data_IF_715410127205
#
_entry.id   IF_715410127205
#
_cell.length_a   1.000
_cell.length_b   1.000
_cell.length_c   1.000
_cell.angle_alpha   90.00
_cell.angle_beta   90.00
_cell.angle_gamma   90.00
#
_symmetry.space_group_name_H-M   'P 1'
#
loop_
_entity.id
_entity.type
_entity.pdbx_description
1 polymer ?
#
# COMPACT_ATOMS: atom_id res chain seq x y z
N UNK A 1 12.04 -8.33 17.23
CA UNK A 1 12.45 -7.99 15.69
C UNK A 1 12.19 -8.67 15.11
N UNK A 2 11.24 -9.25 14.10
CA UNK A 2 11.14 -10.53 13.26
C UNK A 2 11.53 -10.05 12.16
N UNK A 3 13.11 -10.53 11.04
CA UNK A 3 13.45 -10.24 10.18
C UNK A 3 12.48 -10.83 9.16
N UNK A 4 11.72 -10.54 8.00
CA UNK A 4 10.69 -11.03 7.10
C UNK A 4 12.32 -11.37 6.47
N UNK A 5 12.74 -12.92 6.66
CA UNK A 5 13.34 -12.93 5.20
C UNK A 5 12.32 -13.28 4.27
N UNK A 6 12.39 -12.96 3.34
CA UNK A 6 11.68 -13.03 1.67
C UNK A 6 11.47 -11.91 0.51
N UNK A 7 11.34 -10.79 1.61
CA UNK A 7 10.46 -9.17 0.77
C UNK A 7 11.66 -8.50 1.18
N UNK A 8 12.80 -8.47 2.19
CA UNK A 8 13.48 -7.65 2.39
C UNK A 8 14.17 -6.70 1.44
N UNK A 9 14.19 -6.37 0.28
CA UNK A 9 15.28 -5.73 -0.23
C UNK A 9 16.35 -5.06 0.38
N UNK A 10 17.64 -5.12 0.54
CA UNK A 10 18.48 -4.75 1.45
C UNK A 10 18.33 -3.05 1.07
N UNK A 11 18.26 -2.79 2.53
CA UNK A 11 17.53 -1.16 2.80
C UNK A 11 15.99 -1.21 3.47
N UNK A 12 15.01 -1.64 3.05
CA UNK A 12 14.14 -1.60 3.71
C UNK A 12 14.00 -1.84 5.29
N UNK A 13 13.75 -0.58 5.74
CA UNK A 13 12.88 -0.62 7.58
C UNK A 13 11.55 0.00 7.47
N UNK A 14 11.59 -0.39 8.43
CA UNK A 14 9.68 -0.31 9.36
C UNK A 14 10.19 0.54 10.33
N UNK A 15 9.22 1.98 10.05
CA UNK A 15 9.54 2.90 11.51
C UNK A 15 8.06 3.33 11.89
N UNK A 16 7.53 3.46 13.70
CA UNK A 16 6.23 3.86 13.55
C UNK A 16 7.14 5.82 13.44
N UNK A 17 6.19 6.70 13.44
CA UNK A 17 6.21 7.89 13.17
C UNK A 17 7.34 8.92 14.06
N UNK A 18 6.79 8.47 15.64
CA UNK A 18 7.59 8.61 17.34
C UNK A 18 9.19 8.22 16.58
N UNK A 19 9.45 7.04 16.08
CA UNK A 19 10.77 6.37 15.87
C UNK A 19 11.36 7.49 14.62
N UNK A 20 10.29 7.80 13.78
CA UNK A 20 11.23 8.55 12.52
C UNK A 20 12.11 10.05 12.89
N UNK A 21 11.34 10.36 14.21
CA UNK A 21 11.71 11.54 14.74
C UNK A 21 12.95 11.13 15.69
N UNK A 22 13.57 10.33 15.78
CA UNK A 22 14.61 9.91 16.48
C UNK A 22 16.20 10.12 15.90
N UNK A 23 16.91 11.10 16.32
CA UNK A 23 18.18 11.29 15.71
C UNK A 23 18.77 10.48 15.12
N UNK A 24 19.04 9.27 16.19
CA UNK A 24 19.50 7.71 15.39
C UNK A 24 19.15 7.80 14.03
N UNK A 25 18.03 7.31 14.21
CA UNK A 25 17.30 7.21 12.54
C UNK A 25 17.72 8.04 11.58
N UNK A 26 17.60 9.41 12.35
CA UNK A 26 17.93 10.29 11.12
C UNK A 26 19.39 10.67 10.37
N UNK A 27 20.39 10.29 11.87
CA UNK A 27 22.12 9.83 11.34
C UNK A 27 22.22 8.85 10.27
N UNK A 28 21.74 7.76 10.83
CA UNK A 28 21.52 6.40 9.69
C UNK A 28 20.82 6.80 8.42
N UNK A 29 20.01 7.38 8.27
CA UNK A 29 19.72 7.79 6.53
C UNK A 29 20.29 9.01 5.94
N UNK A 30 21.10 9.80 7.05
CA UNK A 30 21.96 10.61 6.01
C UNK A 30 23.69 9.74 5.78
N UNK A 31 23.66 8.58 6.73
CA UNK A 31 24.89 8.21 6.92
C UNK A 31 24.59 7.25 4.87
N UNK A 32 23.14 6.78 5.05
CA UNK A 32 23.75 6.08 3.54
C UNK A 32 23.43 7.02 2.46
N UNK A 33 22.71 7.96 2.49
CA UNK A 33 22.61 9.00 1.57
C UNK A 33 23.87 9.58 1.40
N UNK A 34 24.45 9.66 2.60
CA UNK A 34 26.05 10.10 1.96
C UNK A 34 26.97 8.91 1.13
N UNK A 35 26.48 7.89 1.32
CA UNK A 35 26.92 6.60 0.83
C UNK A 35 26.48 6.33 -0.79
N UNK A 36 25.83 7.42 -1.54
CA UNK A 36 25.00 7.33 -2.78
C UNK A 36 23.53 6.81 -2.98
N UNK A 37 22.73 6.49 -1.60
CA UNK A 37 21.94 5.62 -1.72
C UNK A 37 20.24 6.41 -1.57
N UNK A 38 19.46 6.85 -2.54
CA UNK A 38 18.38 7.68 -2.35
C UNK A 38 17.43 6.67 -1.23
N UNK A 39 17.38 7.63 -0.65
CA UNK A 39 15.80 7.97 0.35
C UNK A 39 14.35 8.08 0.01
N UNK A 40 14.08 6.97 0.30
CA UNK A 40 12.48 7.07 -0.26
C UNK A 40 11.60 6.49 1.35
N UNK A 41 10.43 6.22 0.86
CA UNK A 41 8.89 6.60 2.05
C UNK A 41 7.66 6.70 1.32
N UNK A 42 7.70 5.22 2.17
CA UNK A 42 6.17 4.72 1.88
C UNK A 42 5.24 4.40 2.93
N UNK A 43 3.77 5.76 3.36
CA UNK A 43 3.10 5.19 4.61
C UNK A 43 2.43 4.14 3.72
N UNK A 44 2.32 3.34 4.90
CA UNK A 44 1.42 2.07 4.90
C UNK A 44 0.60 1.92 6.15
N UNK A 45 -0.68 1.17 6.02
CA UNK A 45 -0.76 0.41 7.33
C UNK A 45 -0.96 -1.07 6.99
N UNK A 46 -1.10 -1.71 8.00
CA UNK A 46 -1.06 -3.45 8.16
C UNK A 46 -1.74 -3.74 7.06
N UNK A 47 -2.63 -3.39 6.42
CA UNK A 47 -3.90 -4.39 5.35
C UNK A 47 -3.62 -3.28 3.85
N UNK A 48 -2.52 -2.53 4.29
CA UNK A 48 -2.68 -1.66 2.73
C UNK A 48 -2.32 -0.05 2.98
N UNK A 49 -2.39 0.57 2.07
CA UNK A 49 -2.49 1.85 1.87
C UNK A 49 -3.09 2.97 3.02
N UNK A 50 -1.83 3.55 3.50
CA UNK A 50 -2.54 4.44 4.79
C UNK A 50 -3.49 5.66 4.96
N UNK A 51 -4.49 5.80 3.50
CA UNK A 51 -5.17 6.78 3.07
C UNK A 51 -4.21 7.90 2.04
N UNK A 52 -2.95 7.77 1.94
CA UNK A 52 -2.24 8.52 0.89
C UNK A 52 -1.88 7.95 -0.19
N UNK A 53 -2.37 8.81 -1.09
CA UNK A 53 -1.81 8.37 -2.86
C UNK A 53 -0.88 9.00 -3.69
N UNK A 54 0.13 8.63 -3.59
CA UNK A 54 1.35 9.58 -4.46
C UNK A 54 1.29 9.33 -6.10
N UNK A 55 1.29 10.83 -6.65
CA UNK A 55 1.43 10.63 -7.74
C UNK A 55 2.77 11.71 -8.13
N UNK A 56 3.21 11.02 -9.23
CA UNK A 56 4.86 11.47 -9.83
C UNK A 56 4.65 11.90 -11.14
N UNK A 57 5.04 13.65 -10.49
CA UNK A 57 4.60 14.82 -11.95
C UNK A 57 5.63 14.95 -12.66
N UNK A 58 7.00 14.08 -13.15
CA UNK A 58 7.99 14.33 -13.46
C UNK A 58 7.71 14.99 -15.29
N UNK A 59 6.45 14.37 -15.63
CA UNK A 59 6.37 14.85 -16.76
C UNK A 59 4.74 15.44 -17.13
N UNK A 60 4.12 15.52 -15.85
CA UNK A 60 2.79 16.26 -15.98
C UNK A 60 3.00 17.67 -16.65
N UNK A 61 1.99 18.16 -17.20
CA UNK A 61 1.25 19.65 -17.76
C UNK A 61 1.70 20.38 -16.29
N UNK A 62 2.37 21.76 -16.71
CA UNK A 62 3.23 22.53 -15.37
C UNK A 62 1.78 23.06 -14.50
N UNK A 63 0.45 22.95 -15.20
CA UNK A 63 -0.88 23.71 -14.32
C UNK A 63 -1.08 22.03 -14.07
N UNK A 64 -0.93 21.13 -13.31
CA UNK A 64 -0.95 20.03 -13.13
C UNK A 64 -1.78 20.26 -11.60
N UNK A 65 -0.79 21.00 -11.01
CA UNK A 65 -0.82 21.08 -9.09
C UNK A 65 -1.91 22.14 -8.92
N UNK A 66 -2.33 23.25 -9.71
CA UNK A 66 -3.11 24.21 -9.73
C UNK A 66 -4.49 23.59 -10.23
N UNK A 67 -4.71 22.58 -11.25
CA UNK A 67 -5.87 22.11 -11.22
C UNK A 67 -6.17 20.95 -10.29
N UNK A 68 -4.91 20.10 -9.59
CA UNK A 68 -5.18 19.57 -8.29
C UNK A 68 -6.13 20.13 -7.24
N UNK A 69 -5.65 21.06 -7.38
CA UNK A 69 -6.26 22.36 -5.68
C UNK A 69 -7.62 22.46 -6.02
N UNK A 70 -7.94 23.21 -7.68
CA UNK A 70 -9.33 23.50 -8.15
C UNK A 70 -10.36 22.37 -8.42
N UNK A 71 -10.02 20.90 -8.38
CA UNK A 71 -10.82 20.10 -8.07
C UNK A 71 -10.86 19.02 -7.04
N UNK A 72 -10.31 19.84 -6.23
CA UNK A 72 -10.18 19.87 -4.72
C UNK A 72 -9.99 18.40 -4.21
N UNK A 73 -8.96 17.85 -5.73
CA UNK A 73 -7.50 16.90 -5.21
C UNK A 73 -6.35 17.39 -4.52
N UNK A 74 -6.42 18.38 -3.33
CA UNK A 74 -5.23 19.43 -3.18
C UNK A 74 -4.16 18.39 -2.49
N UNK A 75 -3.20 18.38 -2.72
CA UNK A 75 -1.59 18.00 -1.95
C UNK A 75 -1.53 18.07 -0.73
N UNK A 76 -1.39 17.10 0.09
CA UNK A 76 -1.46 17.46 1.60
C UNK A 76 0.59 17.42 1.44
N UNK A 77 1.37 17.31 0.55
CA UNK A 77 2.56 17.18 0.36
C UNK A 77 2.95 17.49 -1.16
N UNK A 78 3.42 18.65 -1.21
CA UNK A 78 4.49 18.66 -2.76
C UNK A 78 5.89 18.30 -2.37
N UNK A 79 6.64 18.16 -3.04
CA UNK A 79 8.28 17.45 -2.88
C UNK A 79 8.54 17.93 -4.16
N UNK A 80 9.77 19.09 -4.40
CA UNK A 80 10.79 19.41 -5.31
C UNK A 80 12.19 18.18 -5.12
N UNK A 81 12.13 17.18 -6.29
CA UNK A 81 12.70 16.24 -6.15
C UNK A 81 13.94 16.36 -6.54
N UNK A 82 13.72 17.15 -7.54
CA UNK A 82 15.13 17.85 -8.44
C UNK A 82 14.99 18.92 -9.04
N UNK A 83 15.76 19.82 -9.72
CA UNK A 83 14.87 21.08 -10.06
C UNK A 83 13.73 20.92 -11.09
N UNK A 84 12.40 21.01 -11.11
CA UNK A 84 11.54 21.34 -11.86
C UNK A 84 10.29 19.51 -12.30
N UNK A 85 10.81 18.95 -11.19
CA UNK A 85 10.48 17.04 -11.03
C UNK A 85 10.08 17.61 -9.29
N UNK A 86 8.68 16.88 -9.64
CA UNK A 86 7.85 16.87 -8.54
C UNK A 86 7.16 15.84 -8.19
N UNK A 87 6.84 15.94 -7.09
CA UNK A 87 5.97 14.66 -6.41
C UNK A 87 5.03 14.86 -5.46
N UNK A 88 3.92 14.38 -5.36
CA UNK A 88 2.70 14.88 -4.54
C UNK A 88 1.71 13.84 -4.23
N UNK A 89 2.05 14.04 -2.69
CA UNK A 89 1.05 12.89 -2.22
C UNK A 89 -0.92 13.87 -1.31
N UNK A 90 -1.08 12.67 -1.51
CA UNK A 90 -2.84 13.26 -1.73
C UNK A 90 -3.27 11.96 -0.72
N UNK A 91 -3.84 13.00 0.68
CA UNK A 91 -4.67 12.31 1.43
C UNK A 91 -6.15 11.84 1.52
N UNK A 92 -6.15 11.12 0.66
CA UNK A 92 -7.88 10.63 0.54
C UNK A 92 -8.78 9.94 1.45
N UNK A 93 -7.98 9.78 2.59
CA UNK A 93 -8.41 8.67 3.44
C UNK A 93 -8.22 8.90 4.89
N UNK A 94 -8.79 8.63 6.01
CA UNK A 94 -8.10 8.59 7.80
C UNK A 94 -8.12 7.11 8.11
N UNK A 95 -8.68 6.49 7.33
CA UNK A 95 -8.59 5.17 7.38
C UNK A 95 -7.77 4.18 6.31
N UNK A 96 -7.11 3.18 6.59
CA UNK A 96 -6.56 2.39 5.61
C UNK A 96 -7.52 1.87 4.52
N UNK A 97 -6.68 2.17 3.25
CA UNK A 97 -7.70 1.84 2.33
C UNK A 97 -7.11 0.42 1.86
N UNK A 98 -8.44 -0.40 0.87
CA UNK A 98 -7.98 -1.51 0.56
C UNK A 98 -7.00 -1.46 -0.60
N UNK A 99 -5.95 -2.00 -1.12
CA UNK A 99 -4.78 -1.99 -2.12
C UNK A 99 -5.69 -1.56 -3.65
N UNK A 100 -6.73 -2.35 -3.40
CA UNK A 100 -7.19 -2.51 -4.85
C UNK A 100 -7.92 -0.88 -5.35
N UNK A 101 -8.41 -0.53 -4.28
CA UNK A 101 -9.49 1.12 -4.03
C UNK A 101 -8.09 1.44 -4.49
N UNK A 102 -6.89 2.18 -3.74
CA UNK A 102 -5.83 2.82 -3.86
C UNK A 102 -5.10 2.46 -4.95
N UNK A 103 -5.56 1.64 -5.66
CA UNK A 103 -4.55 1.49 -7.16
C UNK A 103 -5.59 2.35 -8.56
N UNK A 104 -6.63 2.00 -8.33
CA UNK A 104 -8.08 2.78 -8.80
C UNK A 104 -7.60 4.03 -8.80
N UNK A 105 -8.23 4.52 -7.50
CA UNK A 105 -7.29 6.04 -7.22
C UNK A 105 -6.50 6.53 -7.71
N UNK A 106 -5.16 5.81 -7.57
CA UNK A 106 -4.27 6.48 -7.75
C UNK A 106 -3.49 6.78 -9.49
N UNK A 107 -4.37 5.46 -10.65
CA UNK A 107 -4.52 5.30 -11.90
C UNK A 107 -5.42 6.61 -12.41
N UNK A 108 -7.14 6.49 -11.27
CA UNK A 108 -7.73 7.93 -12.01
C UNK A 108 -7.28 9.16 -12.08
N UNK A 109 -6.50 9.77 -11.20
CA UNK A 109 -5.81 10.83 -10.57
C UNK A 109 -4.60 10.86 -11.79
N UNK A 110 -4.05 9.71 -11.85
CA UNK A 110 -2.78 9.86 -12.99
C UNK A 110 -3.26 10.38 -14.12
N UNK A 111 -4.08 9.60 -14.64
CA UNK A 111 -5.00 9.97 -15.97
C UNK A 111 -5.66 11.16 -15.89
N UNK A 112 -5.87 11.99 -14.73
CA UNK A 112 -6.69 13.20 -14.86
C UNK A 112 -5.62 14.20 -14.62
N UNK A 113 -4.36 14.10 -14.62
CA UNK A 113 -3.17 15.11 -14.16
C UNK A 113 -1.73 14.91 -15.40
N UNK A 114 -2.03 13.85 -15.47
CA UNK A 114 -0.87 13.67 -16.55
C UNK A 114 0.19 13.02 -15.63
N UNK A 115 0.18 12.63 -14.60
CA UNK A 115 1.30 11.58 -13.86
C UNK A 115 1.48 10.52 -14.36
N UNK A 116 2.81 10.24 -14.10
CA UNK A 116 3.28 8.57 -14.70
C UNK A 116 2.49 7.82 -13.97
N UNK A 117 2.11 7.45 -15.36
CA UNK A 117 0.86 5.82 -15.06
C UNK A 117 1.59 4.63 -14.51
N UNK A 118 3.04 4.59 -15.10
CA UNK A 118 4.05 3.71 -14.04
C UNK A 118 4.54 3.68 -12.47
N UNK A 119 4.33 4.60 -12.05
CA UNK A 119 3.92 4.90 -10.64
C UNK A 119 2.72 4.90 -9.96
N UNK A 120 1.85 4.02 -10.55
CA UNK A 120 0.45 4.03 -9.88
C UNK A 120 0.00 2.66 -8.74
N UNK A 121 1.55 2.26 -8.48
CA UNK A 121 0.63 1.40 -7.62
C UNK A 121 0.59 2.08 -5.90
N UNK A 122 -0.29 1.48 -5.64
CA UNK A 122 -0.32 1.92 -4.14
C UNK A 122 1.22 1.69 -2.98
N UNK A 123 1.83 0.89 -3.54
CA UNK A 123 2.80 0.42 -2.96
C UNK A 123 4.24 1.47 -3.42
N UNK A 124 4.00 2.70 -4.38
CA UNK A 124 4.86 3.24 -4.97
C UNK A 124 5.66 4.25 -4.03
N UNK A 125 6.57 4.20 -3.94
CA UNK A 125 7.59 4.80 -3.13
C UNK A 125 7.98 6.51 -3.54
N UNK A 126 7.62 7.15 -2.27
CA UNK A 126 8.26 8.74 -2.54
C UNK A 126 9.46 9.04 -1.93
N UNK A 127 9.67 10.05 -2.84
CA UNK A 127 11.22 10.64 -2.51
C UNK A 127 10.92 11.05 -0.71
N UNK A 128 12.17 10.87 0.31
CA UNK A 128 11.77 11.41 1.46
C UNK A 128 13.04 12.78 1.31
N UNK A 129 12.11 13.81 1.57
CA UNK A 129 12.61 14.88 1.85
C UNK A 129 13.95 15.55 3.13
N UNK A 130 14.37 15.99 2.67
CA UNK A 130 15.84 16.61 3.59
C UNK A 130 16.88 15.92 3.15
N UNK A 131 16.82 14.67 2.01
CA UNK A 131 17.78 14.01 1.62
C UNK A 131 18.34 14.43 0.13
N UNK A 132 19.66 13.35 -0.08
CA UNK A 132 19.65 14.44 -1.93
C UNK A 132 19.16 13.02 -2.79
N UNK A 133 18.93 13.59 -3.75
CA UNK A 133 18.83 12.74 -5.00
C UNK A 133 20.02 12.19 -5.65
N UNK A 134 19.40 11.45 -5.34
CA UNK A 134 21.65 10.32 -5.88
C UNK A 134 21.06 10.08 -7.37
N UNK A 135 19.97 9.71 -8.08
CA UNK A 135 20.02 9.75 -9.28
C UNK A 135 20.82 9.65 -10.33
N UNK A 136 22.06 9.81 -10.66
CA UNK A 136 23.21 10.20 -11.80
C UNK A 136 22.56 11.48 -12.95
N UNK A 137 21.13 10.74 -13.40
CA UNK A 137 20.66 11.73 -14.71
C UNK A 137 19.91 13.32 -13.69
N UNK A 138 19.92 12.98 -12.62
CA UNK A 138 19.42 14.34 -11.60
C UNK A 138 20.39 15.15 -11.40
N UNK A 139 21.91 14.70 -11.67
CA UNK A 139 22.97 15.64 -10.97
C UNK A 139 23.05 17.18 -11.43
N UNK A 140 23.39 18.13 -11.20
CA UNK A 140 23.40 19.12 -11.11
C UNK A 140 24.53 19.65 -12.40
N UNK A 141 24.97 20.65 -13.62
CA UNK A 141 25.47 20.97 -13.90
C UNK A 141 27.22 21.54 -13.07
N UNK A 142 27.11 21.22 -11.71
CA UNK A 142 28.46 21.04 -11.10
C UNK A 142 28.73 19.92 -10.24
N UNK A 143 27.88 18.65 -10.85
CA UNK A 143 27.71 17.75 -10.49
C UNK A 143 27.34 16.87 -9.06
N UNK A 144 26.75 17.78 -8.31
CA UNK A 144 26.18 17.48 -6.83
C UNK A 144 24.40 16.86 -7.14
N UNK A 145 24.19 16.04 -6.04
CA UNK A 145 23.19 15.89 -5.86
C UNK A 145 22.19 16.51 -5.59
N UNK A 146 21.08 16.80 -6.58
CA UNK A 146 20.00 17.69 -5.64
C UNK A 146 19.26 17.44 -4.38
N UNK A 147 19.05 18.57 -4.11
CA UNK A 147 18.22 18.22 -2.60
C UNK A 147 16.18 18.11 -3.14
N UNK A 148 16.45 16.98 -2.05
CA UNK A 148 14.24 16.83 -2.44
C UNK A 148 13.84 18.04 -1.30
N UNK A 149 13.16 18.84 -1.83
CA UNK A 149 12.22 19.94 -0.61
C UNK A 149 11.19 19.73 -0.68
N UNK A 150 10.87 19.65 0.55
CA UNK A 150 9.32 20.00 0.86
C UNK A 150 8.89 21.48 0.12
N UNK A 151 7.92 21.35 -1.00
CA UNK A 151 7.53 22.86 -1.78
C UNK A 151 5.99 22.97 -0.90
N UNK A 152 5.38 22.34 -0.57
CA UNK A 152 4.08 22.13 0.39
C UNK A 152 3.66 21.46 1.32
N UNK A 153 3.54 21.37 2.25
CA UNK A 153 3.03 20.60 3.62
C UNK A 153 2.02 21.33 4.07
N UNK A 154 0.76 20.64 4.20
CA UNK A 154 -0.38 20.56 4.97
C UNK A 154 -1.36 19.25 5.38
N UNK A 155 -1.85 19.14 6.81
CA UNK A 155 -2.62 18.11 7.43
C UNK A 155 -3.55 17.91 6.77
N UNK A 156 -4.01 18.09 5.65
CA UNK A 156 -5.34 18.59 5.14
C UNK A 156 -5.60 16.93 4.60
N UNK A 157 -6.90 16.48 4.68
CA UNK A 157 -7.73 15.29 3.79
C UNK A 157 -8.32 15.94 2.07
N UNK A 158 -7.85 15.88 1.44
CA UNK A 158 -8.35 16.49 -0.06
C UNK A 158 -10.19 16.60 0.02
N UNK A 159 -10.62 17.64 -0.23
CA UNK A 159 -12.07 17.94 -0.70
C UNK A 159 -12.50 16.88 -1.20
N UNK A 160 -12.27 16.43 -2.71
CA UNK A 160 -12.77 15.58 -3.35
C UNK A 160 -12.68 14.03 -2.62
N UNK A 161 -12.37 13.64 -1.94
CA UNK A 161 -11.89 12.28 -1.37
C UNK A 161 -12.95 11.47 -1.09
N UNK A 162 -13.96 11.60 -1.12
CA UNK A 162 -15.09 11.07 -0.92
C UNK A 162 -16.02 10.86 -2.31
N UNK A 163 -15.60 11.82 -2.99
CA UNK A 163 -16.07 11.83 -4.35
C UNK A 163 -14.92 10.26 -5.17
N UNK A 164 -13.74 10.48 -5.12
CA UNK A 164 -12.68 9.86 -5.54
C UNK A 164 -12.70 8.46 -4.63
N UNK A 165 -13.50 8.30 -4.31
CA UNK A 165 -13.42 7.02 -2.82
C UNK A 165 -14.70 6.29 -3.94
N UNK A 166 -15.57 6.67 -4.04
CA UNK A 166 -17.13 6.55 -4.34
C UNK A 166 -17.00 6.07 -6.17
N UNK A 167 -16.10 7.07 -7.16
CA UNK A 167 -16.00 6.49 -8.12
C UNK A 167 -14.86 5.32 -8.29
N UNK A 168 -13.91 5.20 -7.32
CA UNK A 168 -13.05 4.13 -7.94
C UNK A 168 -14.02 2.55 -7.25
N UNK A 169 -14.37 2.61 -6.28
CA UNK A 169 -15.57 1.39 -6.05
C UNK A 169 -16.43 1.19 -6.96
N UNK A 170 -16.99 2.19 -7.65
CA UNK A 170 -17.99 1.95 -8.23
C UNK A 170 -17.21 1.73 -9.93
N UNK A 171 -16.37 2.32 -10.49
CA UNK A 171 -15.21 1.42 -11.14
C UNK A 171 -14.55 -0.22 -10.82
N UNK A 172 -14.34 -0.53 -9.59
CA UNK A 172 -14.18 -1.83 -9.19
C UNK A 172 -15.11 -2.99 -9.45
N UNK A 173 -16.64 -2.34 -8.92
CA UNK A 173 -17.65 -2.98 -9.23
C UNK A 173 -18.11 -2.96 -10.70
N UNK A 174 -18.31 -2.36 -11.61
CA UNK A 174 -18.40 -2.19 -13.23
C UNK A 174 -17.56 -3.49 -13.73
N UNK A 175 -16.02 -3.20 -13.38
CA UNK A 175 -15.53 -4.44 -13.80
C UNK A 175 -15.69 -5.81 -13.95
N UNK A 176 -16.20 -6.32 -12.33
CA UNK A 176 -16.68 -7.49 -11.78
C UNK A 176 -17.97 -7.57 -12.35
N UNK A 177 -18.48 -6.83 -12.68
CA UNK A 177 -20.08 -7.39 -13.49
C UNK A 177 -19.58 -7.46 -14.80
N UNK A 178 -18.90 -6.55 -15.39
CA UNK A 178 -18.47 -7.46 -17.02
C UNK A 178 -17.19 -8.47 -17.13
N UNK A 179 -16.94 -9.22 -16.35
CA UNK A 179 -16.36 -10.40 -16.10
C UNK A 179 -16.85 -11.29 -15.78
N UNK A 180 -18.05 -11.47 -15.51
CA UNK A 180 -18.92 -12.54 -14.75
C UNK A 180 -19.94 -13.20 -15.89
N UNK A 181 -19.73 -14.19 -16.14
CA UNK A 181 -21.01 -14.78 -17.14
C UNK A 181 -22.19 -14.86 -16.23
N UNK A 182 -23.32 -14.49 -16.85
CA UNK A 182 -24.98 -14.31 -15.98
C UNK A 182 -25.05 -15.52 -14.68
N UNK A 183 -25.55 -15.37 -14.09
CA UNK A 183 -26.01 -15.97 -12.65
C UNK A 183 -25.25 -16.94 -11.59
N UNK A 184 -24.74 -15.86 -10.68
CA UNK A 184 -24.56 -16.71 -9.46
C UNK A 184 -25.53 -15.52 -8.23
N UNK A 185 -26.45 -16.18 -7.83
CA UNK A 185 -26.94 -15.60 -6.81
C UNK A 185 -26.73 -14.45 -5.45
N UNK A 186 -27.52 -14.11 -4.59
CA UNK A 186 -27.24 -13.53 -4.02
C UNK A 186 -25.90 -13.41 -2.89
N UNK A 187 -25.65 -12.04 -2.35
CA UNK A 187 -24.56 -11.77 -1.51
C UNK A 187 -23.87 -12.95 -0.23
N UNK A 188 -23.26 -13.52 -0.17
CA UNK A 188 -22.14 -14.14 0.89
C UNK A 188 -22.62 -13.30 2.23
N UNK A 189 -24.15 -13.57 2.43
CA UNK A 189 -24.28 -13.59 3.82
C UNK A 189 -24.10 -14.46 4.56
N UNK A 190 -22.68 -14.10 5.14
CA UNK A 190 -22.48 -15.41 6.16
C UNK A 190 -23.08 -14.77 7.86
N UNK A 191 -24.28 -16.17 7.99
CA UNK A 191 -24.74 -15.95 8.94
C UNK A 191 -24.13 -15.78 10.40
N UNK A 192 -24.69 -15.87 11.13
CA UNK A 192 -23.93 -15.74 12.51
C UNK A 192 -24.03 -17.01 13.30
N UNK A 193 -24.89 -17.79 12.88
CA UNK A 193 -25.77 -18.99 13.66
C UNK A 193 -24.87 -20.27 12.40
N UNK A 194 -23.93 -20.34 11.49
CA UNK A 194 -24.39 -20.97 10.43
C UNK A 194 -22.74 -21.86 10.29
N UNK A 195 -22.41 -23.12 10.56
CA UNK A 195 -21.42 -23.98 10.44
C UNK A 195 -21.22 -23.83 9.10
N UNK A 196 -19.84 -23.13 9.08
CA UNK A 196 -19.12 -23.40 7.93
C UNK A 196 -18.99 -24.27 7.06
N UNK A 197 -19.74 -25.05 5.92
CA UNK A 197 -19.24 -26.53 4.92
C UNK A 197 -18.20 -26.08 4.32
N UNK A 198 -17.15 -27.45 4.22
CA UNK A 198 -15.89 -27.26 4.07
C UNK A 198 -15.81 -26.31 2.35
N UNK A 199 -17.03 -26.63 1.83
CA UNK A 199 -16.69 -26.06 0.61
C UNK A 199 -17.33 -24.84 0.35
N UNK A 200 -18.06 -24.65 1.37
CA UNK A 200 -18.27 -22.83 1.74
C UNK A 200 -16.87 -22.09 2.08
N UNK A 201 -16.12 -22.99 3.10
CA UNK A 201 -15.03 -22.18 3.87
C UNK A 201 -14.32 -21.73 2.69
N UNK A 202 -13.63 -22.98 1.70
CA UNK A 202 -12.97 -22.87 0.38
C UNK A 202 -13.40 -21.62 -0.61
N UNK A 203 -14.88 -21.73 -0.58
CA UNK A 203 -15.23 -20.86 -1.82
C UNK A 203 -15.22 -19.02 -1.15
N UNK A 204 -15.51 -18.71 0.44
CA UNK A 204 -15.03 -17.49 0.80
C UNK A 204 -13.66 -17.59 0.84
N UNK A 205 -12.73 -18.16 0.72
CA UNK A 205 -11.34 -18.33 0.88
C UNK A 205 -10.46 -17.60 -0.72
N UNK A 206 -11.26 -18.24 -1.38
CA UNK A 206 -11.06 -18.60 -2.93
C UNK A 206 -11.18 -16.80 -3.50
N UNK A 207 -12.54 -16.34 -2.78
CA UNK A 207 -13.19 -15.16 -3.28
C UNK A 207 -12.08 -13.93 -2.93
N UNK A 208 -12.33 -13.96 -1.14
CA UNK A 208 -10.75 -12.99 -1.34
C UNK A 208 -10.05 -12.95 -1.85
N UNK A 209 -8.69 -13.86 -2.45
CA UNK A 209 -8.09 -14.36 -3.10
C UNK A 209 -7.87 -13.63 -4.62
N UNK A 210 -9.30 -13.92 -4.99
CA UNK A 210 -9.64 -13.27 -6.84
C UNK A 210 -9.80 -12.02 -6.24
N UNK A 211 -11.00 -11.35 -5.34
CA UNK A 211 -11.24 -9.92 -4.89
C UNK A 211 -9.75 -9.16 -4.85
N UNK A 212 -8.66 -9.76 -3.94
CA UNK A 212 -7.50 -8.90 -4.17
C UNK A 212 -6.66 -8.96 -4.87
N UNK A 213 -7.07 -10.14 -5.88
CA UNK A 213 -5.91 -10.25 -7.18
C UNK A 213 -4.95 -10.74 -6.58
N UNK A 214 -4.55 -11.90 -6.17
CA UNK A 214 -3.41 -11.99 -4.79
C UNK A 214 -2.34 -12.75 -5.82
N UNK A 215 -2.93 -13.42 -6.44
CA UNK A 215 -1.85 -14.66 -7.44
C UNK A 215 -1.39 -13.50 -8.52
N UNK A 216 -2.50 -12.78 -9.02
CA UNK A 216 -1.36 -11.92 -10.54
C UNK A 216 -0.70 -11.21 -9.58
N UNK A 217 -0.92 -10.69 -8.41
CA UNK A 217 0.54 -9.44 -7.59
C UNK A 217 1.37 -10.18 -7.26
N UNK A 218 1.29 -11.09 -6.98
CA UNK A 218 2.88 -11.84 -6.12
C UNK A 218 3.27 -13.01 -6.61
N UNK A 219 4.38 -12.78 -7.29
CA UNK A 219 5.39 -14.14 -7.81
C UNK A 219 5.80 -15.14 -6.48
N UNK A 220 5.77 -14.48 -5.65
CA UNK A 220 5.89 -15.81 -4.56
C UNK A 220 4.89 -15.33 -3.30
N UNK A 221 4.35 -15.42 -2.70
CA UNK A 221 3.07 -15.98 -2.04
C UNK A 221 3.63 -16.36 -0.88
N UNK A 222 3.96 -15.94 0.48
CA UNK A 222 3.69 -16.00 1.85
C UNK A 222 2.06 -15.64 2.17
N UNK A 223 1.54 -17.50 2.13
CA UNK A 223 0.24 -17.94 2.52
C UNK A 223 -0.52 -17.32 4.03
N UNK A 224 0.69 -17.42 5.20
CA UNK A 224 0.91 -17.16 6.32
C UNK A 224 0.49 -15.33 6.23
N UNK A 225 1.12 -14.63 5.65
CA UNK A 225 0.49 -13.22 5.57
C UNK A 225 -0.96 -13.07 4.61
N UNK A 226 -1.23 -13.58 3.88
CA UNK A 226 -2.51 -13.64 3.17
C UNK A 226 -3.65 -14.22 4.10
N UNK A 227 -3.56 -15.26 4.86
CA UNK A 227 -4.15 -15.72 6.24
C UNK A 227 -4.51 -14.40 7.29
N UNK A 228 -3.59 -14.16 7.52
CA UNK A 228 -3.61 -12.75 8.58
C UNK A 228 -4.19 -11.48 8.14
N UNK A 229 -4.61 -11.43 6.77
CA UNK A 229 -5.07 -10.18 6.06
C UNK A 229 -6.54 -10.78 6.31
N UNK A 230 -7.21 -11.60 5.57
CA UNK A 230 -8.34 -12.17 5.74
C UNK A 230 -8.88 -12.56 7.02
N UNK A 231 -8.39 -13.37 7.72
CA UNK A 231 -8.96 -13.41 9.15
C UNK A 231 -9.02 -11.81 9.46
N UNK A 232 -7.82 -10.61 9.85
CA UNK A 232 -8.53 -9.26 9.98
C UNK A 232 -9.93 -9.07 9.79
N UNK A 233 -10.00 -8.77 8.35
CA UNK A 233 -10.84 -8.25 7.63
C UNK A 233 -12.19 -9.15 7.94
N UNK A 234 -12.48 -10.63 7.65
CA UNK A 234 -13.31 -11.39 8.18
C UNK A 234 -13.89 -10.84 9.95
N UNK A 235 -12.73 -10.67 10.93
CA UNK A 235 -13.06 -10.14 11.73
C UNK A 235 -13.95 -8.76 12.55
N UNK A 236 -13.34 -8.23 11.30
CA UNK A 236 -13.97 -6.62 10.93
C UNK A 236 -15.30 -6.57 10.27
N UNK A 237 -15.46 -7.69 9.67
CA UNK A 237 -17.15 -7.74 8.94
C UNK A 237 -17.96 -8.81 10.52
N UNK A 238 -17.50 -8.90 11.41
CA UNK A 238 -17.77 -9.34 12.69
C UNK A 238 -18.41 -11.12 12.25
N UNK A 239 -17.76 -11.55 11.21
CA UNK A 239 -17.54 -13.16 11.39
C UNK A 239 -16.84 -13.63 12.96
N UNK A 240 -17.82 -14.87 13.23
CA UNK A 240 -16.80 -15.50 14.16
C UNK A 240 -15.46 -16.33 14.73
N UNK A 241 -14.90 -16.14 15.30
CA UNK A 241 -13.31 -16.69 15.40
C UNK A 241 -13.46 -17.84 15.02
N UNK A 242 -14.28 -18.44 15.67
CA UNK A 242 -14.66 -20.25 15.01
C UNK A 242 -14.98 -20.71 13.63
N UNK A 243 -15.44 -19.53 13.02
CA UNK A 243 -15.40 -19.51 11.39
C UNK A 243 -14.35 -18.52 10.98
N UNK A 244 -14.08 -17.80 11.47
CA UNK A 244 -12.52 -17.68 10.49
C UNK A 244 -11.37 -18.48 10.69
N UNK A 245 -11.87 -19.41 11.60
CA UNK A 245 -10.44 -20.19 11.76
C UNK A 245 -11.04 -21.28 10.93
N UNK A 246 -12.13 -21.89 11.08
CA UNK A 246 -12.93 -22.38 9.44
C UNK A 246 -12.33 -22.43 8.27
N UNK A 247 -12.70 -21.22 7.62
CA UNK A 247 -12.20 -20.73 6.49
C UNK A 247 -10.93 -20.44 5.94
N UNK A 248 -9.53 -20.55 7.31
CA UNK A 248 -8.52 -20.03 7.15
C UNK A 248 -8.23 -21.71 6.81
N UNK A 249 -8.43 -22.91 7.78
CA UNK A 249 -7.96 -24.70 7.61
C UNK A 249 -8.02 -24.87 6.97
N UNK A 250 -9.47 -24.16 5.96
CA UNK A 250 -10.11 -25.48 4.88
C UNK A 250 -9.90 -24.80 3.49
N UNK A 251 -9.88 -23.46 3.58
CA UNK A 251 -9.68 -22.48 2.45
C UNK A 251 -8.56 -22.46 1.86
N UNK A 252 -7.02 -22.00 2.65
CA UNK A 252 -5.53 -21.26 2.76
C UNK A 252 -5.16 -22.74 1.97
N UNK A 253 -4.19 -22.30 0.63
CA UNK A 253 -3.50 -23.14 -0.29
C UNK A 253 -2.46 -24.24 1.24
N UNK A 254 -2.51 -25.59 0.78
CA UNK A 254 -0.98 -26.31 1.32
C UNK A 254 -1.30 -25.94 3.33
N UNK A 255 -2.40 -26.22 3.40
CA UNK A 255 -2.84 -25.92 5.07
C UNK A 255 -3.17 -27.77 5.13
N UNK A 256 -2.22 -28.06 6.51
CA UNK A 256 -1.16 -27.26 7.35
C UNK A 256 -0.02 -27.20 7.23
N UNK A 257 1.04 -25.68 6.50
CA UNK A 257 2.21 -25.42 6.11
C UNK A 257 3.32 -26.11 6.93
N UNK A 258 4.42 -25.76 6.97
CA UNK A 258 5.33 -26.11 7.59
C UNK A 258 5.57 -25.65 8.93
N UNK A 259 4.26 -25.16 9.42
CA UNK A 259 4.40 -24.01 10.80
C UNK A 259 4.48 -24.92 12.43
N UNK A 260 4.59 -26.10 12.33
CA UNK A 260 4.29 -26.98 13.45
C UNK A 260 3.00 -27.50 13.54
N UNK A 261 2.16 -27.05 15.24
CA UNK A 261 0.78 -27.30 15.40
C UNK A 261 -0.06 -26.72 14.67
N UNK A 262 -1.24 -26.94 13.81
CA UNK A 262 -1.66 -26.24 13.26
C UNK A 262 -3.13 -25.18 14.09
N UNK A 263 -3.12 -25.52 15.30
CA UNK A 263 -3.74 -25.02 16.11
C UNK A 263 -3.13 -23.85 16.86
N UNK A 264 -1.95 -23.75 16.95
CA UNK A 264 -1.24 -23.18 17.20
C UNK A 264 -0.65 -21.83 16.58
N UNK A 265 -0.52 -22.08 15.17
CA UNK A 265 -0.71 -21.40 13.90
C UNK A 265 -1.98 -20.98 14.29
N UNK A 266 -3.19 -20.98 13.96
CA UNK A 266 -4.55 -20.41 13.75
C UNK A 266 -4.61 -19.81 14.80
N UNK A 267 -4.61 -19.97 16.23
CA UNK A 267 -4.63 -19.08 17.52
C UNK A 267 -3.84 -17.95 17.82
N UNK A 268 -2.83 -18.13 16.92
CA UNK A 268 -1.47 -17.09 16.90
C UNK A 268 -2.19 -16.04 15.88
N UNK A 269 -2.75 -16.20 14.42
CA UNK A 269 -2.96 -15.60 13.38
C UNK A 269 -4.18 -14.53 14.20
N UNK A 270 -5.14 -15.65 15.00
CA UNK A 270 -6.51 -14.61 15.14
C UNK A 270 -5.98 -13.93 16.30
N UNK A 271 -5.02 -14.44 17.36
CA UNK A 271 -4.79 -13.53 18.00
C UNK A 271 -4.07 -12.20 17.45
N UNK A 272 -3.28 -12.07 16.56
CA UNK A 272 -2.98 -11.23 15.92
C UNK A 272 -3.60 -10.63 15.11
N UNK A 273 -4.39 -11.35 14.31
CA UNK A 273 -5.84 -10.23 13.91
C UNK A 273 -6.93 -9.40 15.03
N UNK A 274 -7.19 -10.34 16.10
CA UNK A 274 -7.89 -9.13 16.72
C UNK A 274 -7.09 -7.92 17.62
N UNK A 275 -6.11 -8.00 17.38
CA UNK A 275 -5.70 -6.95 17.79
C UNK A 275 -5.18 -5.31 17.11
N UNK A 276 -5.85 -4.19 17.66
CA UNK A 276 -6.14 -3.20 17.06
C UNK A 276 -4.90 -2.95 16.28
N UNK A 277 -4.99 -2.47 15.20
CA UNK A 277 -4.43 -1.66 13.99
C UNK A 277 -3.33 -0.77 14.30
N UNK A 278 -1.97 -1.19 14.20
CA UNK A 278 -1.01 -0.45 15.13
C UNK A 278 -1.16 1.25 13.53
N UNK A 279 -0.82 2.11 14.64
CA UNK A 279 -0.68 3.72 13.96
C UNK A 279 -0.10 3.16 12.67
N UNK A 280 -0.30 4.37 11.59
CA UNK A 280 0.08 4.23 10.61
C UNK A 280 1.64 4.52 10.61
N UNK A 281 2.42 3.31 10.07
CA UNK A 281 3.27 3.52 10.24
C UNK A 281 4.50 3.62 8.39
N UNK A 282 5.42 4.16 8.88
CA UNK A 282 5.96 4.43 7.59
C UNK A 282 6.88 3.85 7.16
N UNK A 283 7.01 2.93 5.91
CA UNK A 283 8.30 2.09 5.45
C UNK A 283 9.90 2.69 5.02
N UNK A 284 11.10 3.12 5.28
CA UNK A 284 11.74 3.87 4.67
C UNK A 284 12.34 2.71 4.19
N UNK A 285 12.69 3.62 2.86
CA UNK A 285 13.79 2.66 1.43
C UNK A 285 15.13 3.20 1.46
N UNK A 286 16.06 2.43 1.70
CA UNK A 286 17.37 2.85 0.49
C UNK A 286 17.70 2.17 -0.63
N UNK A 287 17.65 2.77 -1.90
CA UNK A 287 17.98 2.43 -2.91
C UNK A 287 19.22 2.65 -3.24
N UNK A 288 20.35 1.82 -4.04
CA UNK A 288 21.43 1.66 -4.51
C UNK A 288 20.88 2.74 -6.21
N UNK A 289 21.49 3.75 -7.03
CA UNK A 289 21.36 3.96 -8.00
C UNK A 289 21.33 3.15 -9.29
N UNK A 290 21.81 1.69 -9.33
CA UNK A 290 22.13 0.85 -9.71
C UNK A 290 20.81 0.07 -9.61
N UNK A 291 20.35 -0.12 -8.43
CA UNK A 291 19.05 -0.78 -8.56
C UNK A 291 17.95 0.17 -8.66
N UNK A 292 18.07 1.62 -9.01
CA UNK A 292 16.61 2.21 -9.27
C UNK A 292 16.47 2.16 -10.74
N UNK A 293 17.79 1.84 -11.78
CA UNK A 293 17.59 1.60 -13.50
C UNK A 293 16.69 0.57 -13.75
N UNK A 294 16.63 -0.88 -12.51
CA UNK A 294 16.12 -1.88 -12.97
C UNK A 294 14.54 -2.22 -12.75
N UNK A 295 13.98 -1.15 -11.85
CA UNK A 295 12.60 -1.21 -11.94
C UNK A 295 11.30 -0.48 -12.68
N UNK A 296 12.25 -0.17 -14.15
CA UNK A 296 11.35 0.66 -15.06
C UNK A 296 10.95 -0.56 -16.24
#
# INVERSE_FOLDING_TARGET
MAAREGLAQEGERVWDLGQLSRGSVLRFLRARNLQGFDIYLLPYADYGNAGYILLDLDHAPADALPRMRAHGHEPCVVLETSPGHFQAWIRVSTTPLEPVIAMVMSKQLAHTYGADLASTSWRHLGRLAGFTNQKPQRRTASGSAPWVKVVDARPILAGAAQELLRSATQTIAQRSTAALPPSIGPGLHISRECTITAHGAVRIYRSWMKRWHIQERFAQLDWSIVDLWLARKLLAMHVSPTQVEAIIRLGSPDFPRHHGDPKDYLRRTLARAALPVPRTVCSIHTISPLEAGRRR
#
